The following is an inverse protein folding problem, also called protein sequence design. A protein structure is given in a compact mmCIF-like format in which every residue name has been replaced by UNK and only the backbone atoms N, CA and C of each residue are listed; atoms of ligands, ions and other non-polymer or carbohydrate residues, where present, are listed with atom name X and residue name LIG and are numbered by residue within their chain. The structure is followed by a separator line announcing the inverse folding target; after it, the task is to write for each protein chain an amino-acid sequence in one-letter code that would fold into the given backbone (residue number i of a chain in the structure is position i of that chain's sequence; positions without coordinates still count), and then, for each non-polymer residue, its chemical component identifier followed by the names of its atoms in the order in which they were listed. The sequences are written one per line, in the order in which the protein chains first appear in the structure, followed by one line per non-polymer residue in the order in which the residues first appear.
data_IF_472532676093
#
_entry.id   IF_472532676093
#
_cell.length_a   1.000
_cell.length_b   1.000
_cell.length_c   1.000
_cell.angle_alpha   90.00
_cell.angle_beta   90.00
_cell.angle_gamma   90.00
#
_symmetry.space_group_name_H-M   'P 1'
#
loop_
_entity.id
_entity.type
_entity.pdbx_description
1 polymer ?
#
# COMPACT_ATOMS: atom_id res chain seq x y z
N UNK A 1 -15.62 -9.96 0.79
CA UNK A 1 -14.78 -10.71 1.32
C UNK A 1 -13.93 -9.30 1.53
N UNK A 2 -13.51 -8.82 3.13
CA UNK A 2 -12.79 -7.82 3.24
C UNK A 2 -11.76 -7.64 2.77
N UNK A 3 -11.22 -7.01 1.35
CA UNK A 3 -10.03 -6.38 1.12
C UNK A 3 -8.55 -5.46 1.46
N UNK A 4 -7.84 -5.48 1.70
CA UNK A 4 -7.27 -4.55 2.77
C UNK A 4 -5.77 -4.26 1.16
N UNK A 5 -5.48 -3.16 1.27
CA UNK A 5 -4.45 -2.57 0.21
C UNK A 5 -3.35 -2.08 1.00
N UNK A 6 -2.24 -2.67 0.61
CA UNK A 6 -0.81 -1.82 0.91
C UNK A 6 0.06 -1.21 -0.27
N UNK A 7 -0.01 -0.11 -0.18
CA UNK A 7 0.70 1.03 -1.36
C UNK A 7 2.27 0.74 -0.89
N UNK A 8 3.14 0.29 -1.44
CA UNK A 8 4.57 0.20 -0.93
C UNK A 8 5.73 0.86 -1.91
N UNK A 9 6.08 2.04 -1.60
CA UNK A 9 6.94 2.74 -3.28
C UNK A 9 8.11 2.10 -2.23
N UNK A 10 9.43 1.77 -3.12
CA UNK A 10 10.97 1.85 -2.58
C UNK A 10 11.67 2.85 -3.79
N UNK A 11 12.17 3.86 -3.90
CA UNK A 11 12.41 4.66 -4.45
C UNK A 11 13.85 5.49 -4.22
N UNK A 12 13.44 6.29 -2.56
CA UNK A 12 14.43 6.24 -2.12
C UNK A 12 14.71 5.94 -0.61
N UNK A 13 15.78 6.21 0.35
CA UNK A 13 15.96 5.35 1.93
C UNK A 13 14.49 5.75 2.57
N UNK A 14 13.92 6.92 2.63
CA UNK A 14 12.65 6.58 3.43
C UNK A 14 11.72 6.08 2.62
N UNK A 15 11.01 6.33 1.53
CA UNK A 15 10.45 5.07 1.11
C UNK A 15 10.37 3.46 1.51
N UNK A 16 11.70 3.55 1.30
CA UNK A 16 12.24 1.83 1.42
C UNK A 16 12.26 1.08 2.86
N UNK A 17 12.63 2.62 3.64
CA UNK A 17 12.12 2.11 4.95
C UNK A 17 10.91 2.17 5.53
N UNK A 18 9.63 2.51 4.86
CA UNK A 18 8.52 2.38 5.62
C UNK A 18 7.99 1.11 4.63
N UNK A 19 8.55 0.66 3.41
CA UNK A 19 8.22 -0.40 2.77
C UNK A 19 8.49 -1.91 3.64
N UNK A 20 9.88 -1.68 4.15
CA UNK A 20 10.17 -2.72 4.85
C UNK A 20 8.92 -2.83 6.10
N UNK A 21 8.68 -1.79 6.66
CA UNK A 21 7.96 -2.15 8.05
C UNK A 21 6.60 -2.28 7.84
N UNK A 22 6.11 -2.11 6.48
CA UNK A 22 4.71 -2.69 6.13
C UNK A 22 4.80 -4.07 6.12
N UNK A 23 5.81 -4.90 6.09
CA UNK A 23 6.28 -6.15 5.93
C UNK A 23 5.18 -6.89 7.00
N UNK A 24 5.49 -6.72 8.32
CA UNK A 24 4.64 -7.01 9.42
C UNK A 24 2.87 -6.93 9.64
N UNK A 25 2.84 -5.82 9.52
CA UNK A 25 1.45 -5.32 9.00
C UNK A 25 0.88 -6.29 8.16
N UNK A 26 1.59 -6.42 6.72
CA UNK A 26 0.99 -7.46 5.91
C UNK A 26 0.87 -8.83 6.25
N UNK A 27 2.18 -9.43 7.14
CA UNK A 27 1.76 -10.78 8.08
C UNK A 27 0.96 -10.81 8.75
N UNK A 28 0.52 -9.98 9.35
CA UNK A 28 -0.32 -9.54 10.46
C UNK A 28 -1.68 -9.58 9.86
N UNK A 29 -2.28 -9.16 8.75
CA UNK A 29 -3.02 -8.56 8.37
C UNK A 29 -3.73 -10.43 7.64
N UNK A 30 -2.70 -10.83 6.95
CA UNK A 30 -2.58 -12.45 6.43
C UNK A 30 -3.08 -13.26 6.99
N UNK A 31 -2.56 -13.55 8.53
CA UNK A 31 -2.17 -14.48 9.85
C UNK A 31 -4.11 -13.86 9.79
N UNK A 32 -4.32 -13.30 10.17
CA UNK A 32 -6.39 -12.77 10.46
C UNK A 32 -6.95 -12.99 9.29
N UNK A 33 -6.78 -13.69 8.07
CA UNK A 33 -7.48 -13.88 7.09
C UNK A 33 -7.98 -13.21 6.26
N UNK A 34 -7.45 -11.72 6.10
CA UNK A 34 -7.68 -10.72 5.52
C UNK A 34 -7.11 -11.10 3.92
N UNK A 35 -7.81 -10.66 2.90
CA UNK A 35 -7.67 -10.75 0.99
C UNK A 35 -6.53 -9.47 1.41
N UNK A 36 -5.23 -9.63 0.70
CA UNK A 36 -3.97 -8.74 1.17
C UNK A 36 -3.54 -8.35 -0.17
N UNK A 37 -4.11 -7.09 -1.00
CA UNK A 37 -3.47 -6.51 -2.37
C UNK A 37 -1.61 -6.06 -1.74
N UNK A 38 -0.67 -6.53 -2.32
CA UNK A 38 0.74 -5.29 -1.93
C UNK A 38 0.75 -4.74 -3.36
N UNK A 39 0.68 -3.60 -3.42
CA UNK A 39 1.28 -2.42 -4.62
C UNK A 39 2.73 -2.86 -3.96
N UNK A 40 3.32 -2.78 -4.34
CA UNK A 40 4.98 -2.92 -3.99
C UNK A 40 5.74 -2.44 -5.41
N UNK A 41 6.60 -1.61 -4.72
CA UNK A 41 7.58 -0.65 -6.08
C UNK A 41 6.78 -0.28 -6.98
N UNK A 42 7.25 -0.67 -8.43
CA UNK A 42 6.62 0.09 -9.58
C UNK A 42 4.68 -0.02 -9.61
N UNK A 43 4.54 -0.79 -8.70
CA UNK A 43 2.74 -1.55 -8.48
C UNK A 43 2.04 -0.29 -7.87
N UNK A 44 3.20 -0.05 -6.99
CA UNK A 44 2.62 1.29 -6.23
C UNK A 44 2.31 3.32 -6.44
N UNK A 45 1.99 2.46 -8.23
CA UNK A 45 1.31 3.93 -8.70
C UNK A 45 0.00 4.36 -8.56
N UNK A 46 -0.19 5.60 -8.77
CA UNK A 46 -1.72 5.93 -8.96
C UNK A 46 -2.40 4.82 -9.53
N UNK A 47 -2.26 4.66 -11.04
CA UNK A 47 -3.15 3.95 -11.68
C UNK A 47 -3.30 2.37 -11.52
N UNK A 48 -2.58 1.84 -10.72
CA UNK A 48 -2.54 0.73 -10.23
C UNK A 48 -3.54 1.06 -9.23
N UNK A 49 -3.15 1.75 -8.22
CA UNK A 49 -3.64 2.03 -6.69
C UNK A 49 -5.59 2.01 -6.90
N UNK A 50 -5.55 3.45 -8.13
CA UNK A 50 -7.33 3.99 -8.10
C UNK A 50 -7.48 3.02 -9.19
N UNK A 51 -6.99 1.53 -9.76
CA UNK A 51 -7.62 0.66 -10.51
C UNK A 51 -8.28 -0.50 -9.52
N UNK A 52 -7.58 -0.64 -8.48
CA UNK A 52 -7.69 -2.04 -7.41
C UNK A 52 -8.83 -1.23 -6.41
N UNK A 53 -8.87 0.00 -5.74
CA UNK A 53 -9.90 0.76 -5.32
C UNK A 53 -11.15 0.79 -6.06
N UNK A 54 -10.95 0.89 -7.03
CA UNK A 54 -12.45 0.66 -7.74
C UNK A 54 -13.20 -0.80 -7.94
N UNK A 55 -12.13 -1.26 -8.26
CA UNK A 55 -12.42 -3.10 -8.51
C UNK A 55 -12.74 -4.13 -7.67
N UNK A 56 -11.85 -3.14 -5.87
CA UNK A 56 -11.88 -4.20 -5.12
C UNK A 56 -12.91 -3.79 -3.90
N UNK A 57 -12.85 -2.50 -3.94
CA UNK A 57 -13.78 -1.76 -2.80
C UNK A 57 -13.20 -2.64 -1.58
N UNK A 58 -11.99 -1.96 -0.80
CA UNK A 58 -11.55 -2.13 0.39
C UNK A 58 -12.02 -2.21 0.93
N UNK A 59 -11.98 -2.35 2.44
CA UNK A 59 -12.41 -1.93 3.65
C UNK A 59 -11.33 -1.18 4.57
N UNK A 60 -10.05 -1.62 3.92
CA UNK A 60 -8.81 -0.47 4.62
C UNK A 60 -7.89 -0.53 3.51
N UNK A 61 -7.45 0.91 3.59
CA UNK A 61 -5.74 1.23 2.40
C UNK A 61 -4.77 1.97 3.49
N UNK A 62 -3.88 1.30 3.47
CA UNK A 62 -2.64 1.93 4.04
C UNK A 62 -1.70 2.34 2.81
N UNK A 63 -1.14 3.71 2.67
CA UNK A 63 -0.61 4.35 1.66
C UNK A 63 1.00 4.93 2.08
N UNK A 64 1.65 4.06 1.94
CA UNK A 64 3.45 4.70 2.16
C UNK A 64 3.98 5.93 1.15
N UNK A 65 4.62 6.65 1.43
CA UNK A 65 4.86 7.72 0.55
C UNK A 65 5.10 9.29 1.14
N UNK A 66 6.15 9.76 0.52
CA UNK A 66 6.37 11.38 0.96
C UNK A 66 4.83 11.95 0.55
N UNK A 67 4.96 12.96 0.68
CA UNK A 67 3.68 13.71 0.27
C UNK A 67 4.28 15.67 0.59
N UNK A 68 3.07 16.10 0.71
CA UNK A 68 2.47 17.51 1.21
C UNK A 68 1.24 17.09 2.47
N UNK A 69 1.31 18.22 2.81
CA UNK A 69 -0.07 18.60 3.52
C UNK A 69 -1.62 18.04 2.76
N UNK A 70 -1.69 17.98 1.40
CA UNK A 70 -2.83 17.62 0.64
C UNK A 70 -2.36 16.66 -0.15
N UNK A 71 -1.58 15.71 -0.10
CA UNK A 71 -1.08 14.36 -0.99
C UNK A 71 -0.09 13.79 -0.67
N UNK A 72 -0.25 12.28 -1.41
CA UNK A 72 0.52 11.52 -1.11
C UNK A 72 1.29 10.88 -2.35
N UNK A 73 2.80 10.98 -2.13
CA UNK A 73 3.50 10.58 -3.17
C UNK A 73 4.41 9.54 -3.22
N UNK A 74 4.29 8.75 -3.66
CA UNK A 74 5.56 7.34 -3.85
C UNK A 74 6.34 8.03 -5.23
N UNK A 75 6.99 8.49 -5.29
CA UNK A 75 8.35 8.66 -6.33
C UNK A 75 9.53 7.89 -5.27
#
# INVERSE_FOLDING_TARGET
MNSIIFARPEFDLGTRYLSYWCEELISLARTKGKDVIDLRKRKASREEFESRVKKLNPTFVMINGHGSENCVAGQ
#
